data_IF_960872189478
#
_entry.id   IF_960872189478
#
_cell.length_a   1.000
_cell.length_b   1.000
_cell.length_c   1.000
_cell.angle_alpha   90.00
_cell.angle_beta   90.00
_cell.angle_gamma   90.00
#
_symmetry.space_group_name_H-M   'P 1'
#
loop_
_entity.id
_entity.type
_entity.pdbx_description
1 polymer ?
#
# COMPACT_ATOMS: atom_id res chain seq x y z
N UNK A 1 -8.70 17.67 46.11
CA UNK A 1 -7.67 16.42 45.91
C UNK A 1 -8.24 15.65 44.74
N UNK A 2 -9.78 14.92 45.57
CA UNK A 2 -10.72 13.78 44.04
C UNK A 2 -10.78 14.47 43.05
N UNK A 3 -11.25 15.59 43.00
CA UNK A 3 -11.94 16.23 41.71
C UNK A 3 -10.62 16.41 40.65
N UNK A 4 -9.39 16.92 41.18
CA UNK A 4 -7.96 17.11 40.53
C UNK A 4 -7.71 15.75 40.11
N UNK A 5 -7.80 14.41 40.66
CA UNK A 5 -7.25 13.62 40.31
C UNK A 5 -7.84 12.93 39.11
N UNK A 6 -9.39 13.23 39.55
CA UNK A 6 -10.05 12.61 38.62
C UNK A 6 -9.83 13.63 37.45
N UNK A 7 -9.92 14.79 37.11
CA UNK A 7 -9.53 15.56 35.61
C UNK A 7 -8.72 14.98 35.45
N UNK A 8 -7.51 14.69 36.24
CA UNK A 8 -6.14 14.30 35.21
C UNK A 8 -6.10 12.86 34.90
N UNK A 9 -6.85 11.72 35.81
CA UNK A 9 -6.90 10.72 35.25
C UNK A 9 -8.53 10.07 33.69
N UNK A 10 -9.15 11.05 34.00
CA UNK A 10 -10.03 11.10 32.76
C UNK A 10 -9.38 11.99 31.51
N UNK A 11 -8.26 12.78 31.34
CA UNK A 11 -7.93 13.78 30.56
C UNK A 11 -6.90 12.47 30.17
N UNK A 12 -6.02 11.12 31.18
CA UNK A 12 -5.17 11.00 30.48
C UNK A 12 -5.55 9.98 29.58
N UNK A 13 -6.93 8.77 29.75
CA UNK A 13 -7.60 7.93 29.30
C UNK A 13 -8.09 8.58 27.55
N UNK A 14 -8.52 10.10 27.73
CA UNK A 14 -9.06 10.67 26.96
C UNK A 14 -7.92 10.66 25.80
N UNK A 15 -6.77 11.24 26.05
CA UNK A 15 -5.88 11.35 25.10
C UNK A 15 -5.28 10.15 24.75
N UNK A 16 -5.34 9.25 25.49
CA UNK A 16 -4.92 7.70 24.74
C UNK A 16 -5.83 7.22 24.01
N UNK A 17 -6.88 7.73 23.85
CA UNK A 17 -8.03 7.12 23.30
C UNK A 17 -8.02 8.10 21.74
N UNK A 18 -7.49 9.20 22.05
CA UNK A 18 -7.63 10.24 20.80
C UNK A 18 -6.69 9.97 20.23
N UNK A 19 -5.39 9.62 20.24
CA UNK A 19 -4.04 9.30 19.45
C UNK A 19 -3.33 8.47 19.53
N UNK A 20 -4.18 6.99 20.06
CA UNK A 20 -2.96 5.96 19.88
C UNK A 20 -4.58 4.63 20.43
N UNK A 21 -5.53 5.07 19.55
CA UNK A 21 -7.11 4.18 19.75
C UNK A 21 -6.70 2.56 19.61
N UNK A 22 -6.09 1.74 18.64
CA UNK A 22 -5.62 1.17 18.72
C UNK A 22 -4.45 -0.12 18.47
N UNK A 23 -4.39 -1.53 19.10
CA UNK A 23 -3.65 -2.12 19.62
C UNK A 23 -3.33 -3.57 18.22
N UNK A 24 -1.87 -3.43 17.85
CA UNK A 24 -1.68 -4.98 17.03
C UNK A 24 -1.36 -6.39 18.08
N UNK A 25 -1.53 -6.90 17.43
CA UNK A 25 -1.29 -8.22 18.42
C UNK A 25 -1.04 -9.71 17.55
N UNK A 26 -0.37 -10.36 17.78
CA UNK A 26 -0.38 -11.83 17.51
C UNK A 26 -1.35 -12.54 17.59
N UNK A 27 -2.08 -12.83 17.18
CA UNK A 27 -3.67 -13.82 16.85
C UNK A 27 -3.13 -14.77 17.11
N UNK A 28 -2.10 -15.17 15.35
CA UNK A 28 -1.93 -16.61 15.01
C UNK A 28 -0.40 -16.52 14.71
N UNK A 29 0.71 -17.08 15.10
CA UNK A 29 1.84 -17.68 14.91
C UNK A 29 2.16 -18.73 13.79
N UNK A 30 1.05 -19.51 13.40
CA UNK A 30 0.67 -21.08 12.73
C UNK A 30 0.04 -20.55 11.52
N UNK A 31 -0.75 -19.62 11.52
CA UNK A 31 -1.55 -19.70 10.46
C UNK A 31 -1.14 -20.28 8.73
N UNK A 32 -2.38 -21.15 8.37
CA UNK A 32 -1.82 -21.81 7.18
C UNK A 32 -1.55 -20.99 5.82
N UNK A 33 -0.38 -21.47 5.40
CA UNK A 33 -0.33 -20.69 4.13
C UNK A 33 -1.31 -20.78 2.77
N UNK A 34 -1.98 -21.99 2.80
CA UNK A 34 -3.09 -21.90 1.71
C UNK A 34 -4.18 -20.48 2.01
N UNK A 35 -4.46 -20.03 3.10
CA UNK A 35 -5.28 -19.08 2.98
C UNK A 35 -4.12 -18.07 2.89
N UNK A 36 -3.15 -17.58 2.04
CA UNK A 36 -2.33 -16.67 1.65
C UNK A 36 -2.44 -16.90 0.42
N UNK A 37 -2.77 -15.74 -0.77
CA UNK A 37 -2.26 -15.96 -1.50
C UNK A 37 -0.35 -16.03 -1.88
N UNK A 38 0.05 -16.64 -2.95
CA UNK A 38 0.84 -17.09 -3.31
C UNK A 38 1.21 -15.37 -3.76
N UNK A 39 2.70 -14.59 -3.62
CA UNK A 39 2.57 -13.66 -3.97
C UNK A 39 2.98 -13.26 -5.49
N UNK A 40 2.45 -12.40 -6.20
CA UNK A 40 2.64 -11.75 -7.78
C UNK A 40 4.34 -11.85 -7.72
N UNK A 41 4.87 -12.52 -8.51
CA UNK A 41 5.95 -12.12 -8.93
C UNK A 41 6.68 -11.83 -9.90
N UNK A 42 7.07 -10.50 -10.52
CA UNK A 42 7.78 -9.65 -11.81
C UNK A 42 9.11 -9.73 -11.96
N UNK A 43 8.94 -10.09 -13.10
CA UNK A 43 10.78 -10.31 -13.66
C UNK A 43 10.88 -9.24 -14.74
N UNK A 44 12.45 -8.60 -14.91
CA UNK A 44 12.46 -7.40 -15.21
C UNK A 44 13.92 -7.66 -16.26
N UNK A 45 14.09 -7.56 -17.54
CA UNK A 45 15.05 -7.53 -17.94
C UNK A 45 15.68 -6.14 -18.01
N UNK A 46 17.05 -5.50 -17.45
CA UNK A 46 17.74 -4.01 -17.33
C UNK A 46 17.88 -3.79 -18.72
N UNK A 47 18.03 -4.49 -19.74
CA UNK A 47 18.17 -4.01 -21.35
C UNK A 47 16.51 -3.62 -21.60
N UNK A 48 16.47 -2.57 -21.99
CA UNK A 48 14.97 -2.04 -22.34
C UNK A 48 15.58 -1.86 -23.80
N UNK A 49 16.32 -1.91 -25.07
CA UNK A 49 15.91 -2.36 -25.66
C UNK A 49 17.09 -3.34 -26.42
N UNK A 50 16.55 -4.14 -27.32
CA UNK A 50 17.18 -5.37 -27.71
C UNK A 50 17.77 -4.79 -28.59
N UNK A 51 18.85 -5.07 -29.52
CA UNK A 51 19.80 -4.44 -30.21
C UNK A 51 18.89 -4.87 -31.63
N UNK A 52 18.33 -6.51 -31.67
CA UNK A 52 17.86 -6.93 -33.36
C UNK A 52 16.96 -6.78 -33.24
N UNK A 53 15.91 -6.40 -32.24
CA UNK A 53 14.22 -5.92 -32.67
C UNK A 53 14.47 -4.22 -33.09
N UNK A 54 16.04 -3.23 -32.16
CA UNK A 54 15.87 -1.81 -32.57
C UNK A 54 16.71 -1.89 -34.29
N UNK A 55 16.88 -2.95 -34.50
CA UNK A 55 17.64 -3.03 -35.93
C UNK A 55 16.47 -3.29 -36.81
N UNK A 56 16.00 -4.29 -36.69
CA UNK A 56 14.95 -4.89 -37.79
C UNK A 56 13.41 -4.05 -38.04
N UNK A 57 13.54 -3.10 -36.59
CA UNK A 57 12.47 -1.58 -36.47
C UNK A 57 12.91 -0.89 -37.66
N UNK A 58 14.34 -0.26 -37.46
CA UNK A 58 15.10 0.73 -38.40
C UNK A 58 15.00 0.04 -39.75
N UNK A 59 15.45 -0.97 -39.69
CA UNK A 59 15.41 -1.52 -41.52
C UNK A 59 13.42 -1.17 -42.35
N UNK A 60 13.00 -1.40 -41.12
CA UNK A 60 11.57 -1.62 -41.74
C UNK A 60 10.96 -0.36 -41.88
N UNK A 61 11.24 0.41 -40.99
CA UNK A 61 10.11 1.75 -40.81
C UNK A 61 11.05 3.14 -40.44
N UNK A 62 12.39 3.31 -40.51
CA UNK A 62 12.89 3.86 -40.25
C UNK A 62 14.58 4.52 -41.49
N UNK A 63 14.58 3.24 -41.84
CA UNK A 63 16.10 3.50 -42.90
C UNK A 63 15.86 5.08 -44.05
N UNK A 64 14.55 4.78 -44.52
CA UNK A 64 14.53 5.87 -45.33
C UNK A 64 14.62 7.38 -44.74
N UNK A 65 14.40 7.86 -43.31
CA UNK A 65 14.15 8.80 -42.74
C UNK A 65 15.50 9.32 -41.99
N UNK A 66 15.71 8.46 -40.97
CA UNK A 66 16.92 8.53 -40.21
C UNK A 66 17.85 7.89 -40.58
N UNK A 67 19.48 8.41 -40.70
CA UNK A 67 20.39 7.94 -40.51
C UNK A 67 20.49 6.86 -39.17
N UNK A 68 21.29 6.14 -39.74
CA UNK A 68 21.35 5.00 -38.93
C UNK A 68 22.06 5.53 -37.45
N UNK A 69 22.76 6.33 -36.98
CA UNK A 69 23.42 6.83 -36.83
C UNK A 69 22.60 7.66 -35.31
N UNK A 70 21.76 8.49 -35.94
CA UNK A 70 20.60 8.79 -35.02
C UNK A 70 19.53 8.10 -34.67
N UNK A 71 18.84 7.40 -35.30
CA UNK A 71 18.65 6.14 -35.11
C UNK A 71 18.80 5.71 -33.89
N UNK A 72 19.69 5.31 -33.53
CA UNK A 72 20.25 4.76 -32.37
C UNK A 72 20.65 5.16 -30.93
N UNK A 73 21.26 6.59 -31.53
CA UNK A 73 21.04 7.83 -30.23
C UNK A 73 19.56 7.82 -30.22
N UNK A 74 18.59 8.08 -30.68
CA UNK A 74 17.47 8.11 -30.49
C UNK A 74 16.75 6.77 -29.61
N UNK A 75 17.40 5.65 -30.20
CA UNK A 75 16.64 4.15 -29.78
C UNK A 75 17.37 4.12 -27.76
N UNK A 76 18.50 4.74 -27.48
CA UNK A 76 18.98 4.83 -26.35
C UNK A 76 18.70 5.70 -25.32
N UNK A 77 18.09 7.18 -26.10
CA UNK A 77 17.17 7.63 -24.82
C UNK A 77 15.33 7.41 -24.65
N UNK A 78 15.06 6.62 -25.23
CA UNK A 78 14.07 6.08 -24.72
C UNK A 78 13.82 5.42 -23.48
N UNK A 79 14.98 4.80 -23.19
CA UNK A 79 15.09 4.27 -21.71
C UNK A 79 15.17 5.37 -20.99
N UNK A 80 15.68 6.63 -21.00
CA UNK A 80 15.36 7.72 -20.22
C UNK A 80 14.29 8.31 -19.74
N UNK A 81 13.46 7.81 -20.52
CA UNK A 81 11.95 8.25 -20.07
C UNK A 81 11.41 7.51 -18.66
N UNK A 82 12.00 6.20 -18.50
CA UNK A 82 12.11 5.66 -17.27
C UNK A 82 12.79 5.92 -16.30
N UNK A 83 14.23 6.08 -16.43
CA UNK A 83 15.25 6.99 -15.42
C UNK A 83 15.69 8.28 -15.86
N UNK A 84 15.17 9.19 -15.90
CA UNK A 84 15.80 10.83 -16.59
C UNK A 84 16.82 11.25 -15.53
N UNK A 85 18.17 11.07 -15.79
CA UNK A 85 18.73 11.50 -15.21
C UNK A 85 19.77 12.93 -15.61
N UNK A 86 19.03 13.47 -16.82
CA UNK A 86 18.78 15.22 -17.10
C UNK A 86 20.56 15.09 -17.75
N UNK A 87 20.58 14.34 -18.97
CA UNK A 87 22.32 14.36 -19.88
C UNK A 87 21.95 15.02 -20.89
N UNK A 88 22.87 15.87 -21.30
CA UNK A 88 22.71 16.94 -22.15
C UNK A 88 23.70 16.38 -23.20
N UNK A 89 22.73 15.93 -24.53
CA UNK A 89 23.48 15.98 -25.33
C UNK A 89 22.66 16.52 -26.58
N UNK A 90 23.61 17.48 -27.74
CA UNK A 90 22.88 17.93 -29.26
C UNK A 90 22.50 16.99 -30.30
N UNK A 91 21.19 16.57 -29.89
CA UNK A 91 20.41 15.47 -30.50
C UNK A 91 19.50 16.79 -31.06
N UNK A 92 19.11 16.58 -32.45
CA UNK A 92 18.19 17.17 -32.87
C UNK A 92 16.65 17.02 -33.06
N UNK A 93 16.92 17.02 -31.77
CA UNK A 93 14.95 16.35 -31.31
C UNK A 93 14.15 16.70 -32.11
N UNK A 94 13.98 18.19 -32.83
CA UNK A 94 13.00 18.18 -33.51
C UNK A 94 12.64 17.29 -35.04
N UNK A 95 14.04 17.09 -35.53
CA UNK A 95 13.69 16.03 -36.86
C UNK A 95 13.43 14.31 -36.14
N UNK A 96 13.54 14.47 -34.81
CA UNK A 96 13.54 12.88 -34.45
C UNK A 96 11.87 13.18 -34.23
N UNK A 97 11.36 14.12 -33.77
CA UNK A 97 9.94 13.78 -32.97
C UNK A 97 8.76 14.15 -34.03
N UNK A 98 9.72 15.49 -35.72
CA UNK A 98 8.83 15.49 -36.85
C UNK A 98 8.63 14.33 -37.77
N UNK A 99 9.26 13.00 -37.19
CA UNK A 99 9.30 11.81 -38.27
C UNK A 99 8.14 10.86 -37.43
N UNK A 100 7.91 10.97 -35.96
CA UNK A 100 6.91 10.43 -34.82
C UNK A 100 5.70 11.00 -35.31
N UNK A 101 5.64 12.77 -34.47
CA UNK A 101 4.25 13.13 -34.78
C UNK A 101 3.88 13.03 -36.71
N UNK A 102 4.36 12.73 -37.60
CA UNK A 102 3.58 12.55 -39.02
C UNK A 102 3.15 11.11 -39.11
N UNK A 103 3.96 10.02 -37.80
CA UNK A 103 3.14 8.66 -37.80
C UNK A 103 2.67 8.21 -37.10
N UNK A 104 2.04 9.38 -35.79
CA UNK A 104 1.32 9.00 -35.44
C UNK A 104 1.53 7.66 -34.43
N UNK A 105 2.86 7.48 -34.10
CA UNK A 105 4.07 6.42 -33.07
C UNK A 105 3.35 6.98 -31.84
N UNK A 106 3.28 5.62 -31.25
CA UNK A 106 2.82 6.05 -29.56
C UNK A 106 4.74 5.44 -29.24
N UNK A 107 4.41 5.77 -27.65
CA UNK A 107 5.93 5.60 -26.89
C UNK A 107 5.64 4.40 -26.50
N UNK A 108 4.09 3.77 -25.88
CA UNK A 108 4.05 2.51 -25.92
C UNK A 108 4.36 1.18 -26.43
N UNK A 109 3.96 1.34 -27.48
CA UNK A 109 4.05 0.93 -28.68
C UNK A 109 5.20 0.17 -29.26
N UNK A 110 5.98 1.52 -29.33
CA UNK A 110 7.47 1.12 -29.24
C UNK A 110 8.31 0.45 -28.71
N UNK A 111 8.08 0.94 -27.20
CA UNK A 111 8.71 0.22 -26.14
C UNK A 111 8.62 -1.25 -26.02
N UNK A 112 7.27 -1.46 -26.27
CA UNK A 112 6.84 -2.53 -26.45
C UNK A 112 7.49 -3.88 -27.40
N UNK A 113 7.77 -3.11 -28.94
CA UNK A 113 8.55 -3.55 -29.53
C UNK A 113 10.03 -4.45 -29.62
N UNK A 114 10.41 -2.82 -28.89
CA UNK A 114 12.11 -2.64 -28.42
C UNK A 114 12.09 -3.98 -27.47
N UNK A 115 11.21 -4.46 -26.86
CA UNK A 115 11.53 -4.79 -24.79
C UNK A 115 11.81 -6.44 -25.92
N UNK A 116 12.42 -7.51 -24.81
CA UNK A 116 12.57 -8.87 -24.75
C UNK A 116 10.93 -9.30 -24.35
N UNK A 117 10.59 -9.86 -25.35
CA UNK A 117 8.97 -11.36 -25.16
C UNK A 117 9.02 -11.11 -24.17
N UNK A 118 8.18 -12.01 -23.39
CA UNK A 118 8.18 -12.73 -22.40
C UNK A 118 8.65 -14.16 -22.69
N UNK A 119 7.93 -14.98 -23.62
CA UNK A 119 8.42 -16.05 -24.46
C UNK A 119 9.79 -16.08 -24.52
N UNK A 120 10.39 -15.07 -25.20
CA UNK A 120 11.62 -15.74 -24.97
C UNK A 120 13.15 -15.44 -23.92
N UNK A 121 11.96 -14.60 -23.03
CA UNK A 121 13.24 -14.70 -21.45
C UNK A 121 12.80 -15.22 -20.49
N UNK A 122 11.81 -16.02 -20.56
CA UNK A 122 11.41 -17.01 -19.52
C UNK A 122 11.11 -18.38 -20.66
N UNK A 123 12.36 -19.20 -20.81
CA UNK A 123 12.16 -20.53 -21.83
C UNK A 123 11.47 -21.34 -20.78
N UNK A 124 11.32 -22.11 -19.88
CA UNK A 124 10.65 -23.43 -19.04
C UNK A 124 10.31 -22.27 -17.67
N UNK A 125 9.06 -22.98 -17.18
CA UNK A 125 8.76 -22.35 -16.06
C UNK A 125 7.59 -23.73 -15.15
N UNK A 126 8.01 -24.26 -13.83
CA UNK A 126 7.44 -25.04 -13.11
C UNK A 126 6.42 -24.29 -11.87
N UNK A 127 5.41 -25.14 -11.79
CA UNK A 127 4.35 -24.44 -10.80
C UNK A 127 3.94 -25.48 -10.13
N UNK A 128 3.79 -25.34 -8.90
CA UNK A 128 3.66 -26.49 -8.03
C UNK A 128 4.18 -28.34 -8.34
N UNK A 129 5.08 -28.22 -8.86
CA UNK A 129 5.76 -29.42 -8.98
C UNK A 129 5.47 -29.87 -10.58
N UNK A 130 4.20 -29.28 -11.58
CA UNK A 130 4.39 -29.17 -12.98
C UNK A 130 5.09 -28.12 -13.36
N UNK A 131 5.81 -28.62 -15.08
CA UNK A 131 5.96 -28.01 -15.48
C UNK A 131 4.60 -27.68 -16.86
N UNK A 132 4.70 -26.45 -16.93
CA UNK A 132 3.91 -25.17 -17.36
C UNK A 132 4.54 -24.38 -18.34
N UNK A 133 4.16 -24.34 -19.59
CA UNK A 133 4.07 -23.30 -20.12
C UNK A 133 4.34 -22.10 -19.88
N UNK A 134 5.56 -21.23 -20.22
CA UNK A 134 5.60 -19.44 -19.27
C UNK A 134 4.33 -18.79 -19.50
N UNK A 135 4.16 -18.63 -20.70
CA UNK A 135 3.02 -17.75 -21.56
C UNK A 135 1.38 -18.05 -20.86
N UNK A 136 1.42 -19.59 -20.09
CA UNK A 136 0.02 -19.62 -19.05
C UNK A 136 0.22 -18.97 -17.96
N UNK A 137 1.49 -18.76 -17.80
CA UNK A 137 1.92 -18.17 -15.97
C UNK A 137 1.92 -16.67 -15.94
N UNK A 138 3.01 -16.34 -16.73
CA UNK A 138 3.36 -15.09 -17.18
C UNK A 138 2.97 -13.96 -18.16
N UNK A 139 2.38 -12.68 -17.76
CA UNK A 139 1.51 -11.97 -18.26
C UNK A 139 2.68 -10.75 -18.66
N UNK A 140 2.81 -9.95 -19.43
CA UNK A 140 3.39 -9.17 -19.51
C UNK A 140 2.70 -7.58 -18.85
N UNK A 141 3.48 -7.11 -18.21
CA UNK A 141 2.75 -6.31 -17.15
C UNK A 141 3.73 -4.30 -17.46
N UNK A 142 3.19 -3.98 -16.93
CA UNK A 142 3.58 -2.51 -16.65
C UNK A 142 4.36 -1.75 -15.61
N UNK A 143 5.59 -1.78 -15.49
CA UNK A 143 6.53 -1.09 -13.93
C UNK A 143 7.06 -0.18 -14.09
N UNK A 144 7.34 0.77 -13.11
CA UNK A 144 8.78 1.42 -12.80
C UNK A 144 9.44 1.38 -13.92
N UNK A 145 10.34 0.15 -14.09
CA UNK A 145 10.93 -0.34 -14.93
C UNK A 145 10.98 -0.56 -16.40
N UNK A 146 9.63 -0.59 -16.98
CA UNK A 146 9.26 -0.39 -18.10
C UNK A 146 8.39 -1.78 -18.35
N UNK A 147 8.58 -2.11 -19.69
CA UNK A 147 7.64 -3.68 -19.49
C UNK A 147 8.56 -4.81 -18.83
N UNK A 148 7.46 -5.65 -18.54
CA UNK A 148 8.18 -6.64 -17.88
C UNK A 148 7.17 -7.97 -17.78
N UNK A 149 7.48 -9.16 -16.99
CA UNK A 149 6.56 -10.30 -17.12
C UNK A 149 6.53 -10.96 -15.77
N UNK A 150 4.79 -10.39 -15.05
CA UNK A 150 4.65 -10.40 -13.71
C UNK A 150 3.66 -12.36 -14.04
N UNK A 151 3.90 -13.27 -12.59
CA UNK A 151 3.36 -14.00 -12.25
C UNK A 151 2.29 -13.36 -11.40
N UNK A 152 0.79 -14.45 -11.40
CA UNK A 152 0.42 -13.55 -10.10
C UNK A 152 0.15 -12.09 -9.89
N UNK A 153 -0.02 -11.78 -10.52
CA UNK A 153 -0.58 -9.95 -10.65
C UNK A 153 -1.53 -10.06 -11.64
N UNK A 154 -2.43 -9.01 -11.51
CA UNK A 154 -3.51 -9.18 -11.52
C UNK A 154 -3.86 -7.22 -11.52
N UNK A 155 -3.86 -6.17 -12.71
CA UNK A 155 -3.41 -4.35 -12.64
C UNK A 155 -5.06 -4.55 -12.37
N UNK A 156 -5.26 -3.05 -11.72
CA UNK A 156 -6.82 -2.42 -11.41
C UNK A 156 -7.07 -2.33 -12.70
N UNK A 157 -8.38 -2.36 -12.73
CA UNK A 157 -8.92 -2.24 -14.61
C UNK A 157 -8.92 -3.21 -15.57
N UNK A 158 -8.37 -4.22 -14.91
CA UNK A 158 -8.06 -5.76 -15.69
C UNK A 158 -10.17 -6.04 -15.93
N UNK A 159 -10.65 -6.41 -17.27
CA UNK A 159 -11.91 -7.12 -16.88
C UNK A 159 -12.31 -8.65 -17.27
N UNK A 160 -11.40 -9.09 -16.33
CA UNK A 160 -10.89 -10.82 -16.47
C UNK A 160 -11.86 -11.28 -15.07
N UNK A 161 -13.47 -11.67 -15.17
CA UNK A 161 -13.85 -11.99 -14.39
C UNK A 161 -13.58 -12.93 -13.53
N UNK A 162 -12.35 -13.62 -13.42
CA UNK A 162 -12.06 -14.34 -12.67
C UNK A 162 -10.38 -14.03 -11.72
N UNK A 163 -10.69 -12.97 -11.32
CA UNK A 163 -9.62 -12.03 -10.36
C UNK A 163 -8.78 -13.19 -9.23
N UNK A 164 -8.65 -14.47 -8.97
CA UNK A 164 -8.49 -15.52 -8.05
C UNK A 164 -6.98 -15.30 -7.82
N UNK A 165 -6.13 -15.18 -7.09
CA UNK A 165 -5.12 -15.44 -6.73
C UNK A 165 -4.57 -16.95 -6.72
N UNK A 166 -3.24 -17.13 -7.29
CA UNK A 166 -2.79 -18.83 -7.13
C UNK A 166 -2.35 -18.88 -6.04
N UNK A 167 -2.69 -20.14 -5.56
CA UNK A 167 -2.42 -19.90 -3.62
C UNK A 167 -1.11 -21.83 -3.84
N UNK A 168 -0.67 -21.66 -2.70
CA UNK A 168 0.34 -22.95 -2.47
C UNK A 168 -0.11 -23.70 -1.24
N UNK A 169 0.10 -25.20 -1.17
CA UNK A 169 -0.20 -25.61 0.62
C UNK A 169 0.92 -26.33 1.06
N UNK A 170 1.79 -26.27 0.09
CA UNK A 170 3.78 -26.66 0.21
C UNK A 170 4.50 -25.55 0.24
N UNK A 171 5.71 -25.79 1.44
CA UNK A 171 6.60 -25.26 1.56
C UNK A 171 7.87 -25.96 1.06
N UNK A 172 8.79 -24.34 0.58
CA UNK A 172 9.70 -25.31 0.26
C UNK A 172 10.14 -25.34 -1.78
N UNK A 173 11.41 -25.24 -1.75
CA UNK A 173 11.44 -24.78 -3.92
C UNK A 173 10.55 -25.78 -4.73
N UNK A 174 10.22 -27.23 -4.41
CA UNK A 174 9.61 -28.05 -5.15
C UNK A 174 8.32 -27.85 -5.51
N UNK A 175 7.53 -26.61 -4.59
CA UNK A 175 6.15 -26.54 -4.43
C UNK A 175 5.76 -25.09 -5.00
N UNK A 176 7.15 -24.47 -5.29
CA UNK A 176 6.78 -22.99 -5.43
C UNK A 176 6.60 -22.86 -7.36
N UNK A 177 7.30 -21.61 -7.52
CA UNK A 177 7.33 -21.46 -8.79
C UNK A 177 9.24 -21.92 -8.95
N UNK A 178 9.23 -22.00 -10.58
CA UNK A 178 10.43 -22.12 -11.13
C UNK A 178 10.71 -21.89 -12.16
N UNK A 179 11.82 -20.94 -12.49
CA UNK A 179 11.44 -20.43 -14.17
C UNK A 179 13.34 -20.71 -14.17
N UNK A 180 13.28 -20.95 -15.90
CA UNK A 180 14.70 -20.61 -16.86
C UNK A 180 14.96 -19.53 -17.11
N UNK A 181 15.59 -18.48 -16.95
CA UNK A 181 15.62 -17.38 -17.25
C UNK A 181 16.93 -16.78 -18.49
N UNK A 182 16.44 -16.80 -19.46
CA UNK A 182 17.28 -16.03 -20.96
C UNK A 182 17.43 -14.95 -20.64
N UNK A 183 18.59 -13.63 -20.07
CA UNK A 183 18.50 -12.37 -20.51
C UNK A 183 19.64 -12.08 -21.18
N UNK A 184 19.44 -13.31 -22.95
CA UNK A 184 19.99 -12.46 -23.96
C UNK A 184 20.96 -11.59 -23.93
N UNK A 185 22.49 -11.83 -23.26
CA UNK A 185 23.35 -10.85 -23.39
C UNK A 185 23.75 -10.34 -24.63
N UNK A 186 24.05 -11.33 -25.79
CA UNK A 186 24.45 -11.12 -26.80
C UNK A 186 23.60 -9.66 -27.84
N UNK A 187 22.18 -9.36 -26.77
CA UNK A 187 21.22 -8.65 -27.78
C UNK A 187 21.37 -7.13 -26.79
N UNK A 188 22.05 -7.22 -25.53
CA UNK A 188 21.92 -6.17 -24.92
C UNK A 188 22.33 -4.55 -25.68
N UNK A 189 21.54 -3.17 -25.33
CA UNK A 189 21.93 -1.88 -26.25
C UNK A 189 21.95 -1.01 -25.26
N UNK A 190 20.60 -1.01 -24.94
CA UNK A 190 19.97 0.46 -23.53
C UNK A 190 19.61 -0.36 -22.86
N UNK A 191 20.75 -0.70 -21.50
CA UNK A 191 20.60 -0.70 -20.42
C UNK A 191 20.56 -0.01 -18.92
N UNK A 192 19.10 0.37 -18.14
CA UNK A 192 19.08 1.38 -16.98
C UNK A 192 20.01 1.16 -16.63
N UNK A 193 21.18 0.18 -16.30
CA UNK A 193 22.12 -0.35 -14.92
C UNK A 193 23.38 -0.98 -16.26
N UNK A 194 24.41 -0.64 -15.32
CA UNK A 194 25.87 -1.42 -15.70
C UNK A 194 25.91 -2.63 -15.44
N UNK A 195 24.93 -3.50 -15.36
CA UNK A 195 25.08 -5.04 -15.06
C UNK A 195 24.01 -5.81 -16.42
N UNK A 196 24.62 -7.25 -16.06
CA UNK A 196 24.01 -8.11 -16.77
C UNK A 196 22.86 -9.01 -15.95
N UNK A 197 21.66 -9.24 -16.29
CA UNK A 197 21.00 -9.67 -15.82
C UNK A 197 19.72 -9.73 -15.81
N UNK A 198 18.51 -9.85 -14.75
CA UNK A 198 17.47 -9.58 -14.30
C UNK A 198 17.05 -8.82 -12.97
N UNK A 199 16.42 -7.71 -12.90
CA UNK A 199 15.18 -7.53 -11.67
C UNK A 199 14.39 -8.55 -11.20
N UNK A 200 14.36 -8.91 -10.39
CA UNK A 200 12.87 -9.93 -9.32
C UNK A 200 11.98 -8.66 -8.54
N UNK A 201 11.18 -9.00 -8.47
CA UNK A 201 9.84 -8.47 -7.43
C UNK A 201 9.07 -9.38 -7.12
N UNK A 202 8.96 -9.35 -5.71
CA UNK A 202 7.78 -10.17 -4.39
C UNK A 202 7.08 -9.07 -4.58
N UNK A 203 5.66 -9.26 -4.51
CA UNK A 203 4.51 -8.26 -4.34
C UNK A 203 3.57 -8.55 -3.78
N UNK A 204 2.53 -7.87 -3.74
CA UNK A 204 1.00 -8.26 -3.34
C UNK A 204 0.79 -8.34 -4.68
N UNK A 205 -0.26 -9.33 -4.94
CA UNK A 205 -1.26 -9.49 -6.02
C UNK A 205 -2.20 -8.30 -6.83
N UNK A 206 -2.26 -7.37 -5.91
CA UNK A 206 -2.89 -6.06 -6.61
C UNK A 206 -2.27 -4.70 -6.71
N UNK A 207 -0.89 -4.67 -6.55
CA UNK A 207 0.10 -3.76 -6.40
C UNK A 207 0.41 -3.57 -7.59
N UNK A 208 0.81 -2.41 -7.66
CA UNK A 208 1.71 -1.98 -8.86
C UNK A 208 3.07 -2.15 -8.44
N UNK A 209 3.78 -3.35 -9.65
CA UNK A 209 5.08 -3.80 -8.92
C UNK A 209 6.06 -2.06 -9.36
N UNK A 210 6.72 -1.78 -8.05
CA UNK A 210 7.69 -0.84 -8.19
C UNK A 210 8.94 -1.50 -7.97
N UNK A 211 9.72 -1.82 -8.44
CA UNK A 211 11.10 -2.63 -8.93
C UNK A 211 11.97 -1.48 -8.22
N UNK A 212 12.54 0.11 -8.25
CA UNK A 212 13.13 0.57 -7.56
C UNK A 212 13.48 0.60 -6.63
N UNK A 213 12.40 0.04 -5.54
CA UNK A 213 12.23 0.27 -4.30
C UNK A 213 12.79 -1.44 -3.83
N UNK A 214 12.36 -2.07 -4.45
CA UNK A 214 12.46 -3.27 -3.63
C UNK A 214 13.28 -4.93 -4.99
N UNK A 215 13.44 -4.13 -5.90
CA UNK A 215 14.00 -5.00 -6.72
C UNK A 215 15.13 -5.58 -6.80
N UNK A 216 15.22 -7.29 -6.86
CA UNK A 216 16.17 -8.62 -6.39
C UNK A 216 17.07 -7.72 -7.57
N UNK A 217 18.23 -8.34 -7.70
CA UNK A 217 19.19 -8.65 -8.81
C UNK A 217 19.29 -9.95 -9.15
N UNK A 218 19.20 -10.61 -10.28
CA UNK A 218 19.85 -11.80 -10.43
C UNK A 218 20.67 -12.06 -11.36
N UNK A 219 21.94 -12.93 -11.51
CA UNK A 219 23.44 -12.12 -12.11
C UNK A 219 23.14 -13.76 -13.59
N UNK A 220 23.53 -13.44 -14.27
CA UNK A 220 23.54 -14.63 -15.26
C UNK A 220 24.01 -16.01 -15.00
N UNK A 221 23.88 -17.25 -15.49
CA UNK A 221 24.95 -17.72 -14.91
C UNK A 221 24.23 -18.04 -13.32
N UNK A 222 23.52 -17.97 -12.89
CA UNK A 222 23.33 -18.53 -11.00
C UNK A 222 21.95 -19.29 -11.17
N UNK A 223 21.66 -19.91 -10.00
CA UNK A 223 20.60 -20.55 -9.67
C UNK A 223 20.55 -19.76 -7.47
N UNK A 224 19.39 -19.28 -8.47
CA UNK A 224 18.76 -18.75 -7.21
C UNK A 224 17.72 -19.31 -6.27
N UNK A 225 17.44 -19.35 -5.53
CA UNK A 225 16.77 -19.56 -4.16
C UNK A 225 16.02 -18.35 -3.58
N UNK A 226 15.06 -17.57 -3.81
CA UNK A 226 14.15 -16.76 -3.08
C UNK A 226 13.39 -17.44 -1.91
N UNK A 227 13.57 -17.40 -1.01
CA UNK A 227 12.87 -17.75 0.35
C UNK A 227 11.93 -16.60 0.59
N UNK A 228 11.03 -16.62 0.43
CA UNK A 228 9.14 -15.69 0.69
C UNK A 228 8.69 -16.17 2.16
N UNK A 229 8.88 -15.43 2.76
CA UNK A 229 8.00 -14.72 4.06
C UNK A 229 6.98 -14.23 3.81
N UNK A 230 5.95 -14.85 4.78
CA UNK A 230 4.22 -13.60 4.46
C UNK A 230 3.91 -13.34 6.57
N UNK A 231 3.54 -11.90 6.29
CA UNK A 231 2.62 -11.97 7.77
C UNK A 231 1.58 -10.96 7.25
N UNK A 232 0.03 -11.57 7.48
CA UNK A 232 -1.30 -11.41 7.25
C UNK A 232 -1.64 -10.45 8.62
N UNK A 233 -1.95 -8.78 8.46
CA UNK A 233 -2.64 -8.31 9.39
C UNK A 233 -4.10 -7.77 8.93
N UNK A 234 -5.30 -8.04 9.83
CA UNK A 234 -6.62 -7.65 9.74
C UNK A 234 -6.94 -7.09 11.02
N UNK A 235 -7.67 -5.61 10.70
CA UNK A 235 -8.46 -5.17 11.61
C UNK A 235 -9.72 -5.55 11.88
N UNK A 236 -9.98 -5.76 13.17
CA UNK A 236 -11.65 -6.31 13.95
C UNK A 236 -12.66 -5.17 13.18
N UNK A 237 -14.02 -6.01 13.17
CA UNK A 237 -14.95 -4.93 12.40
C UNK A 237 -15.08 -3.26 13.59
N UNK A 238 -14.63 -3.94 15.15
CA UNK A 238 -15.07 -2.48 16.00
C UNK A 238 -14.08 -1.74 15.82
N UNK A 239 -13.01 -1.74 15.27
CA UNK A 239 -12.12 -0.52 14.68
C UNK A 239 -12.77 0.04 13.59
N UNK A 240 -13.96 -0.16 13.46
CA UNK A 240 -14.78 0.83 11.82
C UNK A 240 -15.48 1.54 12.79
N UNK A 241 -15.50 1.54 14.21
CA UNK A 241 -16.41 2.61 14.87
C UNK A 241 -15.10 3.58 14.89
N UNK A 242 -13.97 3.38 14.81
CA UNK A 242 -12.98 5.10 14.90
C UNK A 242 -13.21 5.71 13.65
N UNK A 243 -13.21 7.00 14.16
CA UNK A 243 -12.44 8.02 12.66
C UNK A 243 -11.64 7.56 11.84
N UNK A 244 -11.85 7.92 10.89
CA UNK A 244 -10.47 7.81 9.52
C UNK A 244 -8.96 8.39 10.21
N UNK A 245 -9.16 9.24 10.60
CA UNK A 245 -8.08 9.79 10.98
C UNK A 245 -7.46 8.76 12.12
N UNK A 246 -7.96 8.90 13.33
CA UNK A 246 -7.81 8.18 14.68
C UNK A 246 -7.81 6.59 14.31
N UNK A 247 -8.07 5.66 13.54
CA UNK A 247 -7.31 4.40 13.08
C UNK A 247 -6.32 4.01 11.78
N UNK A 248 -6.04 5.70 11.17
CA UNK A 248 -5.17 5.43 10.32
C UNK A 248 -5.20 4.41 9.40
N UNK A 249 -6.29 3.96 8.91
CA UNK A 249 -6.46 2.79 7.77
C UNK A 249 -7.89 2.92 7.39
N UNK A 250 -7.81 2.12 6.13
CA UNK A 250 -9.17 2.31 5.19
C UNK A 250 -9.51 0.71 4.52
N UNK A 251 -11.15 0.46 5.46
CA UNK A 251 -11.37 -0.95 4.91
C UNK A 251 -11.80 -0.94 3.11
N UNK A 252 -11.92 -2.18 2.87
CA UNK A 252 -11.90 -2.20 1.12
C UNK A 252 -13.53 -1.53 0.67
N UNK A 253 -14.57 -1.36 1.27
CA UNK A 253 -15.91 -0.67 0.81
C UNK A 253 -15.92 0.51 1.18
N UNK A 254 -14.99 1.27 2.19
CA UNK A 254 -14.87 2.98 2.46
C UNK A 254 -14.33 3.86 1.27
N UNK A 255 -13.52 2.84 0.49
CA UNK A 255 -13.02 3.37 -1.24
C UNK A 255 -13.88 4.08 -1.80
N UNK A 256 -14.97 3.51 -1.44
CA UNK A 256 -16.11 4.02 -3.01
C UNK A 256 -16.71 5.53 -2.60
N UNK A 257 -17.08 6.08 -1.59
CA UNK A 257 -17.40 6.82 -1.04
C UNK A 257 -16.38 8.52 -1.10
N UNK A 258 -14.70 8.25 -1.17
CA UNK A 258 -14.34 9.38 -0.73
C UNK A 258 -14.27 10.16 -2.03
N UNK A 259 -14.34 9.44 -3.42
CA UNK A 259 -13.79 10.04 -4.57
C UNK A 259 -15.06 10.23 -5.37
N UNK A 260 -16.40 10.57 -4.78
CA UNK A 260 -17.46 10.74 -5.09
C UNK A 260 -17.71 12.54 -5.67
N UNK A 261 -16.70 13.05 -6.19
CA UNK A 261 -16.57 14.29 -6.89
C UNK A 261 -15.35 14.18 -8.17
N UNK A 262 -16.21 13.26 -9.20
CA UNK A 262 -15.44 13.49 -10.96
C UNK A 262 -16.17 12.54 -11.39
N UNK A 263 -16.60 12.67 -12.70
CA UNK A 263 -17.12 11.76 -13.91
C UNK A 263 -16.50 10.96 -14.52
N UNK A 264 -15.29 10.08 -13.44
CA UNK A 264 -14.68 9.41 -14.15
C UNK A 264 -14.78 7.96 -13.74
N UNK A 265 -15.99 7.15 -13.54
CA UNK A 265 -16.20 5.96 -13.10
C UNK A 265 -14.99 4.56 -13.29
N UNK A 266 -14.29 4.88 -13.76
CA UNK A 266 -13.35 4.13 -14.69
C UNK A 266 -12.37 3.05 -14.01
N UNK A 267 -12.25 3.09 -12.79
CA UNK A 267 -11.35 2.50 -11.95
C UNK A 267 -11.76 2.66 -10.14
N UNK A 268 -12.83 1.47 -10.36
CA UNK A 268 -13.64 0.84 -9.02
C UNK A 268 -12.71 -0.25 -9.04
N UNK A 269 -11.18 -0.34 -8.64
CA UNK A 269 -11.20 -1.50 -8.59
C UNK A 269 -10.12 -1.14 -7.31
N UNK A 270 -10.01 -2.15 -6.41
CA UNK A 270 -9.02 -2.46 -5.39
C UNK A 270 -7.97 -1.36 -4.89
N UNK A 271 -8.57 -0.69 -4.19
CA UNK A 271 -7.63 0.18 -3.46
C UNK A 271 -6.42 -0.37 -2.66
N UNK A 272 -4.97 -0.40 -2.77
CA UNK A 272 -4.09 -0.61 -2.15
C UNK A 272 -3.47 0.73 -1.55
N UNK A 273 -2.65 0.82 -0.77
CA UNK A 273 -1.64 1.96 -0.08
C UNK A 273 -0.60 2.21 -1.16
N UNK A 274 -0.05 1.04 -1.94
CA UNK A 274 0.87 1.01 -2.90
C UNK A 274 0.35 1.83 -4.32
N UNK A 275 -0.67 1.39 -4.35
CA UNK A 275 -1.37 1.77 -5.52
C UNK A 275 -1.93 3.11 -5.44
N UNK A 276 -2.33 3.65 -4.62
CA UNK A 276 -2.53 5.11 -4.22
C UNK A 276 -1.41 6.18 -4.43
N UNK A 277 -0.04 6.01 -3.91
CA UNK A 277 0.79 6.33 -4.03
C UNK A 277 1.12 6.60 -5.44
N UNK A 278 1.43 5.43 -6.14
CA UNK A 278 1.54 5.47 -7.53
C UNK A 278 0.60 6.35 -8.54
N UNK A 279 -1.07 6.35 -8.19
CA UNK A 279 -1.42 7.43 -8.51
C UNK A 279 -1.33 8.89 -8.36
N UNK A 280 -0.81 8.99 -6.94
CA UNK A 280 -0.25 10.58 -6.38
C UNK A 280 0.62 10.90 -7.40
N UNK A 281 1.72 10.16 -7.88
CA UNK A 281 2.95 9.91 -8.29
C UNK A 281 2.36 10.68 -9.76
N UNK A 282 1.68 9.93 -10.25
CA UNK A 282 1.11 10.19 -11.72
C UNK A 282 0.40 11.75 -11.87
N UNK A 283 -0.29 12.13 -10.75
CA UNK A 283 -1.24 12.82 -10.96
C UNK A 283 -0.25 14.68 -10.74
N UNK A 284 0.76 14.11 -9.58
CA UNK A 284 2.16 15.55 -9.85
C UNK A 284 2.90 15.50 -11.48
N UNK A 285 2.72 14.27 -11.84
CA UNK A 285 4.00 14.40 -13.36
C UNK A 285 2.96 15.37 -14.05
N UNK A 286 1.49 14.40 -14.58
CA UNK A 286 0.56 15.20 -15.25
C UNK A 286 0.25 16.96 -14.63
N UNK A 287 0.31 17.31 -13.48
CA UNK A 287 0.16 18.41 -12.87
C UNK A 287 1.62 19.42 -13.61
N UNK A 288 2.52 18.70 -13.17
CA UNK A 288 3.83 19.62 -13.55
C UNK A 288 4.61 19.57 -15.04
N UNK A 289 4.01 18.35 -15.88
CA UNK A 289 4.59 17.97 -16.71
C UNK A 289 3.48 17.87 -18.31
N UNK A 290 2.39 17.44 -18.05
CA UNK A 290 1.21 17.59 -18.63
C UNK A 290 1.56 16.45 -19.51
N UNK A 291 1.96 15.19 -18.78
CA UNK A 291 2.12 13.93 -19.56
C UNK A 291 2.23 12.56 -18.43
N UNK A 292 1.76 11.77 -18.80
CA UNK A 292 2.48 10.26 -17.87
C UNK A 292 2.91 9.55 -18.47
N UNK A 293 4.37 8.81 -18.28
CA UNK A 293 4.86 7.88 -18.46
C UNK A 293 4.27 6.60 -18.89
N UNK A 294 4.68 6.11 -20.27
CA UNK A 294 4.20 4.72 -21.13
C UNK A 294 3.55 4.11 -19.91
N UNK A 295 4.54 3.56 -18.85
CA UNK A 295 4.97 2.39 -17.89
C UNK A 295 3.67 2.42 -16.80
N UNK A 296 3.10 3.44 -16.85
CA UNK A 296 2.09 3.83 -15.15
C UNK A 296 0.79 3.13 -16.41
N UNK A 297 -0.20 2.62 -15.58
CA UNK A 297 -1.83 2.42 -16.26
C UNK A 297 -2.44 3.41 -16.21
N UNK A 298 -2.43 3.83 -17.45
CA UNK A 298 -3.48 5.38 -17.77
C UNK A 298 -4.35 5.10 -18.35
N UNK A 299 -5.35 5.87 -18.43
CA UNK A 299 -6.66 5.85 -18.92
C UNK A 299 -6.28 6.37 -20.62
N UNK A 300 -7.12 6.54 -20.82
CA UNK A 300 -7.56 6.66 -22.86
C UNK A 300 -7.75 8.22 -23.35
N UNK A 301 -7.68 9.12 -21.84
CA UNK A 301 -7.84 10.42 -22.39
C UNK A 301 -6.49 11.51 -21.84
N UNK A 302 -5.76 10.44 -21.00
CA UNK A 302 -4.17 10.92 -20.80
C UNK A 302 -2.79 10.99 -21.59
N UNK A 303 -2.40 11.98 -21.83
CA UNK A 303 -0.74 11.76 -22.59
C UNK A 303 -0.19 11.11 -22.59
N UNK A 304 0.09 9.92 -23.21
CA UNK A 304 1.46 9.55 -22.83
C UNK A 304 3.33 10.59 -23.21
N UNK A 305 3.82 10.64 -22.09
CA UNK A 305 5.11 11.38 -22.20
C UNK A 305 6.05 11.19 -23.36
N UNK A 306 6.12 11.95 -24.22
CA UNK A 306 7.48 11.70 -25.55
C UNK A 306 8.81 12.05 -24.54
N UNK A 307 9.60 11.81 -25.36
CA UNK A 307 10.73 12.68 -25.37
C UNK A 307 10.95 13.91 -25.29
N UNK A 308 10.23 14.88 -25.90
CA UNK A 308 10.53 16.23 -25.32
C UNK A 308 9.65 16.55 -23.47
N UNK A 309 9.55 15.60 -23.07
CA UNK A 309 8.69 15.86 -21.77
C UNK A 309 10.07 15.34 -21.00
N UNK A 310 10.92 14.30 -21.02
CA UNK A 310 12.21 13.63 -20.36
C UNK A 310 12.86 15.21 -19.45
N UNK A 311 12.92 16.23 -20.56
CA UNK A 311 13.51 17.17 -19.04
C UNK A 311 12.99 17.51 -18.21
N UNK A 312 11.59 17.91 -18.14
CA UNK A 312 10.72 18.06 -17.69
C UNK A 312 10.53 17.12 -16.78
N UNK A 313 10.68 16.30 -16.91
CA UNK A 313 10.50 14.77 -16.11
C UNK A 313 12.10 14.72 -15.08
N UNK A 314 13.13 15.14 -15.50
CA UNK A 314 14.65 15.33 -14.96
C UNK A 314 14.51 16.33 -13.92
N UNK A 315 13.96 17.27 -14.09
CA UNK A 315 14.57 18.52 -13.15
C UNK A 315 13.19 18.48 -12.26
N UNK A 316 12.40 17.92 -12.04
CA UNK A 316 11.47 17.53 -10.78
C UNK A 316 11.24 15.66 -10.44
N UNK A 317 12.61 15.28 -11.09
CA UNK A 317 12.55 13.86 -10.20
C UNK A 317 12.88 13.75 -8.74
N UNK A 318 13.23 15.05 -8.29
CA UNK A 318 13.03 14.97 -6.68
C UNK A 318 11.34 14.90 -6.46
N UNK A 319 11.06 15.72 -7.07
CA UNK A 319 9.28 15.38 -6.15
C UNK A 319 8.58 14.39 -6.46
N UNK A 320 8.80 13.47 -7.76
CA UNK A 320 8.62 12.28 -8.14
C UNK A 320 8.68 11.26 -7.02
N UNK A 321 10.17 11.38 -6.45
CA UNK A 321 10.75 10.08 -5.75
C UNK A 321 10.59 10.78 -3.92
N UNK A 322 10.40 12.01 -3.51
CA UNK A 322 10.31 12.32 -2.12
C UNK A 322 9.30 12.29 -1.81
N UNK A 323 8.90 12.00 -0.63
CA UNK A 323 7.26 12.39 0.01
C UNK A 323 7.22 13.45 1.67
N UNK A 324 6.40 14.04 1.35
CA UNK A 324 6.49 15.01 2.62
C UNK A 324 6.41 14.37 3.65
N UNK A 325 7.01 14.80 4.57
CA UNK A 325 6.93 14.32 5.97
C UNK A 325 5.54 15.46 7.02
N UNK A 326 5.03 14.72 7.31
CA UNK A 326 4.10 15.71 8.60
C UNK A 326 4.34 16.40 9.52
N UNK A 327 5.60 16.04 9.57
CA UNK A 327 6.26 16.62 11.21
C UNK A 327 7.94 16.98 10.50
N UNK A 328 8.15 17.74 11.34
CA UNK A 328 9.64 18.73 11.04
C UNK A 328 10.74 17.77 11.76
N UNK A 329 11.07 16.93 10.81
CA UNK A 329 12.40 15.72 11.59
C UNK A 329 13.91 16.95 11.48
N UNK A 330 14.10 17.04 12.56
CA UNK A 330 15.94 17.84 12.63
C UNK A 330 16.79 17.05 11.66
N UNK A 331 17.15 17.54 10.55
CA UNK A 331 18.32 16.99 9.67
C UNK A 331 17.21 16.56 8.60
N UNK A 332 16.18 16.94 8.37
CA UNK A 332 14.99 16.24 6.88
C UNK A 332 14.97 18.24 6.67
N UNK A 333 15.88 18.52 5.73
CA UNK A 333 15.93 19.85 4.48
C UNK A 333 14.30 19.65 3.67
N UNK A 334 14.05 18.76 3.12
CA UNK A 334 13.96 18.40 2.39
C UNK A 334 11.87 19.21 2.06
N UNK A 335 11.57 19.89 2.51
CA UNK A 335 9.65 20.03 3.05
C UNK A 335 9.56 20.83 1.57
N UNK A 336 10.43 21.21 0.84
CA UNK A 336 9.63 22.10 -0.77
C UNK A 336 9.71 21.44 -2.01
N UNK A 337 10.15 20.08 -2.24
CA UNK A 337 11.02 19.36 -2.74
C UNK A 337 10.31 17.78 -3.67
N UNK A 338 8.89 17.92 -2.10
CA UNK A 338 8.24 16.41 -2.08
C UNK A 338 6.81 16.56 -2.24
N UNK A 339 6.79 15.16 -2.62
CA UNK A 339 4.80 15.20 -3.27
C UNK A 339 4.73 14.80 -1.44
N UNK A 340 2.93 15.62 -1.58
CA UNK A 340 2.19 15.41 -0.46
C UNK A 340 0.67 14.43 -1.04
N UNK A 341 1.04 13.24 -0.33
CA UNK A 341 -0.29 12.35 -0.75
C UNK A 341 -1.24 12.32 0.70
N UNK A 342 -2.78 12.14 0.21
CA UNK A 342 -3.21 11.68 1.51
C UNK A 342 -3.73 10.03 1.17
N UNK A 343 -3.04 9.13 1.33
CA UNK A 343 -3.09 7.76 1.36
C UNK A 343 -2.94 6.90 2.18
N UNK A 344 -3.67 6.57 2.96
CA UNK A 344 -4.14 5.75 4.33
C UNK A 344 -3.30 3.99 4.26
N UNK A 345 -2.90 3.44 4.78
CA UNK A 345 -2.74 2.08 4.54
C UNK A 345 -4.49 0.70 4.40
N UNK A 346 -4.23 0.35 3.92
CA UNK A 346 -5.48 -0.90 4.16
C UNK A 346 -5.74 -1.35 5.47
N UNK A 347 -6.87 -1.17 5.97
CA UNK A 347 -6.92 -2.32 7.48
C UNK A 347 -6.88 -3.75 7.27
N UNK A 348 -6.78 -4.20 6.31
CA UNK A 348 -6.38 -5.73 6.14
C UNK A 348 -5.32 -6.19 4.82
N UNK A 349 -4.13 -6.24 5.35
CA UNK A 349 -3.07 -6.40 4.20
C UNK A 349 -2.29 -7.78 4.38
N UNK A 350 -1.47 -8.31 3.31
CA UNK A 350 -0.61 -9.11 3.49
C UNK A 350 1.10 -8.83 3.17
N UNK A 351 2.16 -8.57 3.87
CA UNK A 351 3.34 -7.94 3.52
C UNK A 351 3.56 -9.15 3.50
N UNK A 352 5.29 -9.36 2.22
CA UNK A 352 5.81 -10.26 2.48
C UNK A 352 7.33 -9.56 1.75
N UNK A 353 8.43 -10.86 2.81
CA UNK A 353 9.76 -10.42 2.72
C UNK A 353 10.67 -11.58 2.24
N UNK A 354 11.93 -11.31 1.66
CA UNK A 354 12.49 -12.07 1.08
C UNK A 354 13.74 -12.32 1.27
N UNK A 355 14.15 -13.44 1.17
CA UNK A 355 15.79 -13.79 1.67
C UNK A 355 16.22 -14.67 0.15
N UNK A 356 17.15 -14.20 -0.33
CA UNK A 356 17.96 -14.74 -1.30
C UNK A 356 19.35 -15.71 -0.94
N UNK A 357 19.17 -16.61 -1.89
CA UNK A 357 20.37 -17.34 -1.73
C UNK A 357 21.07 -17.68 -3.04
N UNK A 358 21.91 -17.98 -3.77
CA UNK A 358 22.83 -17.93 -4.94
C UNK A 358 24.11 -18.70 -4.83
N UNK A 359 23.57 -19.52 -5.80
CA UNK A 359 25.15 -20.49 -6.51
C UNK A 359 25.37 -20.39 -7.83
N UNK A 360 26.67 -20.52 -8.76
CA UNK A 360 26.63 -21.05 -10.03
C UNK A 360 25.85 -22.16 -10.28
N UNK A 361 25.11 -21.43 -11.30
CA UNK A 361 24.48 -22.64 -12.10
C UNK A 361 25.74 -23.16 -12.20
N UNK A 362 25.42 -24.83 -12.35
CA UNK A 362 26.15 -25.71 -13.49
C UNK A 362 25.11 -27.18 -14.09
N UNK A 363 24.99 -26.71 -15.37
CA UNK A 363 23.88 -28.34 -15.61
C UNK A 363 24.86 -29.52 -15.44
N UNK A 364 24.26 -30.17 -14.21
CA UNK A 364 24.80 -31.86 -14.26
C UNK A 364 24.14 -32.56 -15.01
N UNK A 365 25.06 -33.38 -15.90
CA UNK A 365 24.64 -34.54 -16.58
C UNK A 365 23.54 -35.47 -16.35
N UNK A 366 23.68 -35.58 -14.58
CA UNK A 366 23.10 -36.56 -13.98
C UNK A 366 21.25 -35.90 -13.70
N UNK A 367 21.12 -34.58 -14.13
CA UNK A 367 20.01 -34.39 -13.76
C UNK A 367 18.80 -34.88 -14.52
N UNK A 368 18.36 -35.54 -14.28
CA UNK A 368 16.72 -36.31 -14.97
C UNK A 368 15.93 -35.93 -14.92
N UNK A 369 15.90 -34.86 -14.70
CA UNK A 369 14.45 -34.00 -14.73
C UNK A 369 14.23 -33.32 -16.19
N UNK A 370 13.18 -34.03 -16.66
CA UNK A 370 12.74 -33.12 -18.51
C UNK A 370 12.83 -31.56 -18.55
N UNK A 371 13.47 -31.10 -16.99
CA UNK A 371 13.30 -29.50 -16.86
C UNK A 371 14.38 -28.98 -17.81
N UNK A 372 15.30 -29.20 -18.51
CA UNK A 372 16.73 -28.81 -19.34
C UNK A 372 17.01 -29.98 -20.54
N UNK A 373 15.76 -30.85 -20.78
CA UNK A 373 15.90 -31.29 -22.22
C UNK A 373 15.38 -30.25 -23.20
N UNK A 374 16.58 -30.60 -24.40
CA UNK A 374 16.11 -29.65 -25.61
C UNK A 374 16.46 -28.12 -25.24
N UNK A 375 17.34 -27.41 -24.18
CA UNK A 375 17.61 -26.52 -24.22
C UNK A 375 19.20 -26.23 -24.44
N UNK A 376 20.26 -25.55 -24.75
CA UNK A 376 21.22 -25.05 -24.65
C UNK A 376 21.74 -24.21 -24.22
N UNK A 377 22.14 -24.87 -22.87
CA UNK A 377 22.50 -23.97 -21.49
C UNK A 377 23.97 -22.98 -21.42
N UNK A 378 23.87 -21.75 -22.04
CA UNK A 378 25.24 -20.75 -22.13
C UNK A 378 24.52 -19.66 -20.78
N UNK A 379 24.49 -18.90 -20.94
CA UNK A 379 23.96 -17.80 -19.96
C UNK A 379 22.87 -17.76 -19.12
N UNK A 380 22.27 -18.99 -19.38
CA UNK A 380 20.85 -18.98 -18.40
C UNK A 380 21.31 -18.82 -16.55
N UNK A 381 20.04 -18.35 -16.28
CA UNK A 381 19.74 -18.45 -14.64
C UNK A 381 18.65 -19.13 -14.20
N UNK A 382 18.56 -19.49 -13.42
CA UNK A 382 17.87 -20.40 -12.71
C UNK A 382 16.99 -19.64 -11.35
N UNK A 383 15.48 -19.37 -11.29
CA UNK A 383 15.02 -18.75 -9.93
C UNK A 383 13.62 -20.03 -9.53
N UNK A 384 13.87 -19.95 -8.14
CA UNK A 384 12.86 -20.55 -7.35
C UNK A 384 12.29 -19.81 -6.25
N UNK A 385 10.80 -19.40 -6.63
CA UNK A 385 10.57 -18.60 -5.80
C UNK A 385 9.44 -19.55 -5.09
N UNK A 386 9.78 -19.80 -3.54
CA UNK A 386 8.93 -20.43 -2.48
C UNK A 386 8.56 -20.15 -0.97
N UNK A 387 7.17 -19.96 -0.48
CA UNK A 387 7.70 -19.62 1.15
C UNK A 387 8.41 -20.85 1.84
N UNK A 388 9.17 -20.37 2.77
CA UNK A 388 10.15 -20.60 3.91
C UNK A 388 9.55 -22.04 4.44
N UNK A 389 8.23 -21.33 5.13
CA UNK A 389 7.35 -22.41 6.25
C UNK A 389 5.88 -22.48 5.47
N UNK A 390 5.90 -23.37 6.31
CA UNK A 390 4.22 -23.64 6.00
C UNK A 390 2.94 -23.14 7.03
N UNK A 391 3.63 -22.25 7.09
CA UNK A 391 2.78 -20.99 8.26
C UNK A 391 3.11 -19.69 8.15
N UNK A 392 2.77 -18.72 8.85
CA UNK A 392 2.91 -17.43 8.24
C UNK A 392 2.20 -16.86 9.74
N UNK A 393 2.72 -16.22 10.54
CA UNK A 393 2.20 -14.93 11.32
C UNK A 393 0.86 -14.44 10.89
N UNK A 394 -0.20 -14.05 11.56
CA UNK A 394 -1.42 -13.44 11.45
C UNK A 394 -1.50 -12.11 12.66
N UNK A 395 -1.61 -11.16 12.91
CA UNK A 395 -1.48 -10.07 13.26
C UNK A 395 -3.31 -9.32 13.58
N UNK A 396 -3.73 -9.09 14.58
CA UNK A 396 -4.48 -9.09 14.46
C UNK A 396 -5.01 -7.25 15.46
N UNK A 397 -5.53 -6.96 14.74
CA UNK A 397 -5.74 -5.08 14.98
C UNK A 397 -6.89 -4.96 15.85
N UNK A 398 -7.24 -4.39 17.15
CA UNK A 398 -8.77 -4.24 17.43
C UNK A 398 -8.23 -3.18 18.38
N UNK A 399 -9.43 -2.60 18.84
CA UNK A 399 -9.94 -1.29 19.65
C UNK A 399 -9.31 -1.25 21.10
N UNK A 400 -8.48 -0.66 21.71
CA UNK A 400 -7.87 -0.69 23.11
C UNK A 400 -9.19 -0.47 23.44
N UNK A 401 -9.63 0.43 23.58
CA UNK A 401 -11.19 0.97 24.72
C UNK A 401 -12.22 1.53 23.43
N UNK A 402 -13.43 0.12 23.14
CA UNK A 402 -14.51 0.66 23.17
C UNK A 402 -15.42 1.37 23.43
N UNK A 403 -16.25 2.31 22.92
CA UNK A 403 -17.22 3.34 23.77
C UNK A 403 -17.47 2.82 24.82
N UNK A 404 -18.22 1.90 25.09
CA UNK A 404 -18.64 1.21 26.41
C UNK A 404 -17.33 1.16 27.84
N UNK A 405 -16.00 0.49 27.17
CA UNK A 405 -14.87 0.78 28.23
C UNK A 405 -15.14 2.25 28.68
N UNK A 406 -14.68 2.76 27.49
CA UNK A 406 -14.44 4.47 27.79
C UNK A 406 -15.67 4.85 29.04
N UNK A 407 -16.82 4.88 28.90
CA UNK A 407 -17.85 4.85 29.89
C UNK A 407 -17.37 4.62 31.30
N UNK A 408 -17.04 2.83 30.80
CA UNK A 408 -17.32 2.16 32.35
C UNK A 408 -15.86 2.55 32.99
N UNK A 409 -14.87 3.09 32.43
CA UNK A 409 -13.35 3.65 32.54
C UNK A 409 -14.14 4.94 33.43
N UNK A 410 -14.55 5.74 32.88
CA UNK A 410 -15.20 7.46 33.37
C UNK A 410 -15.99 7.27 34.43
N UNK A 411 -16.72 6.33 34.46
CA UNK A 411 -17.67 5.90 35.88
C UNK A 411 -16.89 5.59 37.07
N UNK A 412 -16.12 4.87 36.28
CA UNK A 412 -15.20 4.03 37.84
C UNK A 412 -14.13 5.12 38.13
N UNK A 413 -13.65 6.00 37.18
CA UNK A 413 -12.46 7.32 38.06
C UNK A 413 -13.33 8.04 38.71
N UNK A 414 -14.85 8.65 38.32
CA UNK A 414 -15.32 9.49 39.35
C UNK A 414 -16.02 8.49 40.85
N UNK A 415 -15.84 7.54 40.57
CA UNK A 415 -16.87 6.70 41.81
C UNK A 415 -15.13 6.30 42.59
N UNK A 416 -14.26 6.08 42.04
CA UNK A 416 -12.88 6.28 42.99
C UNK A 416 -12.65 7.66 43.59
N UNK A 417 -12.64 8.63 43.04
CA UNK A 417 -11.93 9.66 43.27
C UNK A 417 -13.10 10.66 44.13
N UNK A 418 -14.22 10.93 44.04
CA UNK A 418 -15.52 11.20 44.25
C UNK A 418 -16.58 10.55 45.51
N UNK A 419 -16.57 9.23 45.08
CA UNK A 419 -17.19 8.30 45.98
C UNK A 419 -18.87 8.75 45.06
N UNK A 420 -19.34 9.00 44.30
CA UNK A 420 -20.24 9.72 43.68
C UNK A 420 -20.55 8.59 42.42
N UNK A 421 -21.63 8.49 42.18
CA UNK A 421 -22.38 7.32 41.27
C UNK A 421 -23.56 7.99 40.08
N UNK A 422 -23.80 7.28 39.20
CA UNK A 422 -24.75 7.94 38.17
C UNK A 422 -26.12 8.38 38.87
N UNK A 423 -26.33 7.78 40.02
CA UNK A 423 -27.46 8.18 40.93
C UNK A 423 -26.86 9.60 41.81
N UNK A 424 -25.96 9.63 42.41
CA UNK A 424 -25.72 10.97 43.10
C UNK A 424 -25.87 12.03 41.72
N UNK A 425 -25.56 11.90 40.12
CA UNK A 425 -25.53 12.71 39.73
C UNK A 425 -26.98 13.13 39.20
N UNK A 426 -28.18 11.83 39.52
CA UNK A 426 -29.32 12.35 39.06
C UNK A 426 -30.26 12.75 40.36
N UNK A 427 -29.23 12.72 41.51
CA UNK A 427 -30.19 13.40 42.85
C UNK A 427 -29.33 15.12 42.24
N UNK A 428 -28.31 15.17 41.93
CA UNK A 428 -27.65 16.63 41.96
C UNK A 428 -28.70 16.81 40.55
N UNK A 429 -28.89 16.79 39.84
CA UNK A 429 -29.25 16.99 38.69
C UNK A 429 -31.44 17.62 39.63
N UNK A 430 -31.54 16.89 40.02
CA UNK A 430 -32.87 16.78 40.58
C UNK A 430 -32.72 17.96 41.66
N UNK A 431 -31.82 18.45 42.75
CA UNK A 431 -32.25 19.43 43.63
C UNK A 431 -31.42 20.87 42.66
N UNK A 432 -30.54 20.73 41.80
CA UNK A 432 -30.72 21.88 41.21
C UNK A 432 -31.16 22.17 40.14
N UNK A 433 -32.46 21.67 39.72
CA UNK A 433 -32.99 21.66 38.61
C UNK A 433 -34.94 21.84 39.13
N UNK A 434 -35.19 20.78 39.55
CA UNK A 434 -36.61 20.28 40.15
C UNK A 434 -37.07 20.68 41.39
N UNK A 435 -36.21 20.99 42.86
CA UNK A 435 -36.29 21.83 44.02
C UNK A 435 -36.42 23.01 43.75
N UNK A 436 -35.57 23.81 42.94
CA UNK A 436 -36.08 25.35 42.85
C UNK A 436 -36.86 25.55 42.23
N UNK A 437 -37.53 24.88 40.78
CA UNK A 437 -38.61 25.13 39.88
C UNK A 437 -39.81 25.05 40.81
N UNK A 438 -39.62 24.07 41.34
CA UNK A 438 -40.95 23.76 42.33
C UNK A 438 -41.08 24.26 43.70
N UNK A 439 -39.89 25.03 43.89
CA UNK A 439 -40.06 26.32 45.27
C UNK A 439 -40.12 28.11 44.53
N UNK A 440 -40.13 28.01 43.14
CA UNK A 440 -40.59 29.36 42.66
C UNK A 440 -41.91 28.94 42.42
N UNK A 441 -42.31 28.18 42.13
CA UNK A 441 -43.67 27.56 41.38
C UNK A 441 -44.85 27.85 42.97
N UNK A 442 -44.61 27.55 44.14
CA UNK A 442 -45.02 27.80 45.49
C UNK A 442 -45.29 29.33 45.52
N UNK A 443 -46.60 29.54 46.00
CA UNK A 443 -47.38 31.01 46.16
C UNK A 443 -47.03 31.08 47.64
N UNK A 444 -46.40 32.09 47.67
CA UNK A 444 -46.18 32.60 49.17
C UNK A 444 -47.56 32.87 49.57
N UNK A 445 -48.51 32.29 50.86
CA UNK A 445 -49.46 32.30 51.30
C UNK A 445 -48.94 32.87 52.46
N UNK A 446 -48.74 33.98 52.88
CA UNK A 446 -48.83 34.84 53.90
C UNK A 446 -50.03 34.59 54.98
N UNK A 447 -49.62 33.70 55.96
CA UNK A 447 -50.90 33.57 56.95
C UNK A 447 -50.17 34.69 58.13
N UNK A 448 -51.30 35.56 58.35
CA UNK A 448 -51.32 36.69 59.30
C UNK A 448 -51.33 36.02 61.06
N UNK A 449 -50.10 36.50 61.69
CA UNK A 449 -50.13 35.81 63.12
C UNK A 449 -51.32 36.93 63.72
N UNK A 450 -52.23 36.37 64.12
CA UNK A 450 -53.20 36.55 65.70
C UNK A 450 -52.45 36.12 66.77
N UNK A 451 -52.14 37.31 67.78
CA UNK A 451 -51.75 37.38 69.19
C UNK A 451 -52.91 36.81 69.63
N UNK A 452 -53.29 35.66 70.43
CA UNK A 452 -53.73 35.47 71.17
C UNK A 452 -53.81 35.43 72.68
N UNK A 453 -54.05 36.44 73.22
CA UNK A 453 -53.76 36.98 74.55
C UNK A 453 -53.94 35.30 75.95
N UNK A 454 -53.03 34.76 76.32
CA UNK A 454 -53.05 33.75 77.19
C UNK A 454 -53.22 34.60 78.87
N UNK A 455 -54.69 34.00 79.16
CA UNK A 455 -54.75 34.30 80.38
C UNK A 455 -53.95 33.42 81.15
N UNK A 456 -53.18 33.53 82.30
CA UNK A 456 -53.44 32.88 83.55
C UNK A 456 -53.89 32.37 84.17
N UNK A 457 -53.97 31.17 84.84
CA UNK A 457 -55.31 30.19 85.51
C UNK A 457 -54.28 29.22 85.82
N UNK A 458 -53.39 29.28 86.87
CA UNK A 458 -52.84 28.31 87.54
C UNK A 458 -53.78 27.44 88.32
N UNK A 459 -53.79 26.34 88.42
CA UNK A 459 -54.48 25.20 89.35
C UNK A 459 -53.55 24.05 89.72
N UNK A 460 -53.49 24.00 91.00
CA UNK A 460 -52.44 23.05 91.63
C UNK A 460 -52.27 21.69 91.16
N UNK A 461 -51.45 20.85 91.54
CA UNK A 461 -51.69 19.49 91.48
C UNK A 461 -51.63 18.89 92.89
N UNK A 462 -52.53 17.58 92.64
CA UNK A 462 -52.05 16.53 93.91
C UNK A 462 -51.36 15.71 93.95
N UNK A 463 -50.98 15.18 94.57
CA UNK A 463 -49.24 15.11 95.49
C UNK A 463 -49.09 12.94 94.68
N UNK A 464 -48.19 12.67 94.68
CA UNK A 464 -48.21 11.19 93.92
C UNK A 464 -47.67 10.48 95.66
N UNK A 465 -48.16 9.44 95.82
CA UNK A 465 -47.93 8.70 96.50
C UNK A 465 -46.75 7.19 96.24
N UNK A 466 -45.95 7.10 96.53
CA UNK A 466 -44.85 5.93 96.96
C UNK A 466 -45.38 5.07 96.26
N UNK A 467 -44.09 3.52 95.31
CA UNK A 467 -43.90 2.56 95.25
C UNK A 467 -44.27 1.52 95.39
N UNK A 468 -44.14 0.02 95.48
CA UNK A 468 -42.72 0.06 94.63
C UNK A 468 -43.28 -0.72 93.27
#
# INVERSE_FOLDING_TARGET
>A
MGLAGAIVLINKVWMQYSTSPTITSVENTHFPIWNIPFPAVTVCQVNKVHYSAAQKLYKQEFSQFLEEKVYWAFVSQMAEIIQPEGIDFQLDFDRIQAVFKNRSYDMESLMKQLTQPCSSMLIKCKWRGKVTPCDQLFTMSKTDAGFCCSFNYFPPGSSDKHRVPRRVNGAGYLTGLSMLIDPRLEDYYAALFSFYGVQVLVHSYQDYPEISARGILLSPQKEAFLQVSAASTYSTPEVRALKKQQRQCLFEDEHSEANMTTENSHHQDDYTYSNCLIQCRMNYMDKLCHCAPYFFPTGPKTKLCGLEDVACLASHTRVFNNLRSPHSQPGLDDNENAMTCDCHPTCADVTYSTEISESTFFKSEYDQTNFFKEVPITNHSILHVYFKDLYVIRFRRDVIYSWNDLLASFGGIVGLCLGSSLISLVEMIYFFTVRPACNMMRPVTVKPVTLVKQRNNTILPPPYNWLP
#
